data_IF_340878806826
#
_entry.id   IF_340878806826
#
_cell.length_a   1.000
_cell.length_b   1.000
_cell.length_c   1.000
_cell.angle_alpha   90.00
_cell.angle_beta   90.00
_cell.angle_gamma   90.00
#
_symmetry.space_group_name_H-M   'P 1'
#
loop_
_entity.id
_entity.type
_entity.pdbx_description
1 polymer ?
#
# COMPACT_ATOMS: atom_id res chain seq x y z
N UNK A 1 -17.87 27.93 -6.34
CA UNK A 1 -18.52 26.41 -6.27
C UNK A 1 -17.80 25.21 -5.43
N UNK A 2 -17.69 25.47 -4.18
CA UNK A 2 -17.02 23.96 -3.59
C UNK A 2 -17.32 23.18 -4.10
N UNK A 3 -16.87 22.33 -4.12
CA UNK A 3 -16.62 21.10 -4.41
C UNK A 3 -16.22 20.07 -3.00
N UNK A 4 -16.90 19.91 -2.33
CA UNK A 4 -16.90 19.44 -1.03
C UNK A 4 -16.49 17.86 -1.32
N UNK A 5 -15.27 17.84 -1.27
CA UNK A 5 -14.39 16.28 -0.91
C UNK A 5 -14.36 15.65 0.34
N UNK A 6 -15.93 15.12 0.48
CA UNK A 6 -16.07 14.45 1.93
C UNK A 6 -15.99 13.03 1.50
N UNK A 7 -14.99 12.14 2.29
CA UNK A 7 -14.91 10.60 2.91
C UNK A 7 -15.25 9.79 1.77
N UNK A 8 -14.24 9.26 1.34
CA UNK A 8 -13.62 8.69 1.01
C UNK A 8 -12.43 7.31 1.56
N UNK A 9 -11.91 7.53 2.66
CA UNK A 9 -11.20 7.11 3.55
C UNK A 9 -11.00 5.58 4.11
N UNK A 10 -10.17 4.84 4.04
CA UNK A 10 -10.25 3.78 4.95
C UNK A 10 -10.19 2.10 4.27
N UNK A 11 -8.75 1.70 4.83
CA UNK A 11 -8.40 0.26 4.38
C UNK A 11 -7.52 -0.06 2.82
N UNK A 12 -6.70 0.79 2.35
CA UNK A 12 -5.71 0.12 1.54
C UNK A 12 -4.96 -1.12 1.77
N UNK A 13 -4.23 -0.97 2.98
CA UNK A 13 -3.04 -2.13 3.33
C UNK A 13 -3.85 -2.72 4.49
N UNK A 14 -4.72 -2.47 4.93
CA UNK A 14 -5.13 -3.96 5.98
C UNK A 14 -4.98 -5.09 6.10
N UNK A 15 -5.08 -5.69 4.40
CA UNK A 15 -4.75 -6.84 3.84
C UNK A 15 -3.60 -7.36 4.23
N UNK A 16 -2.86 -6.49 4.20
CA UNK A 16 -1.48 -6.89 4.68
C UNK A 16 -1.39 -7.54 6.16
N UNK A 17 -1.91 -7.20 7.11
CA UNK A 17 -2.20 -7.59 8.34
C UNK A 17 -3.28 -9.28 8.40
N UNK A 18 -4.15 -9.29 7.67
CA UNK A 18 -4.73 -10.15 7.80
C UNK A 18 -4.33 -11.45 6.90
N UNK A 19 -3.70 -11.71 6.01
CA UNK A 19 -2.69 -12.09 5.46
C UNK A 19 -1.32 -12.78 6.57
N UNK A 20 -0.97 -11.90 7.00
CA UNK A 20 0.18 -12.12 8.17
C UNK A 20 -0.58 -12.16 9.54
N UNK A 21 -1.35 -11.81 10.08
CA UNK A 21 -1.57 -11.71 11.48
C UNK A 21 -2.78 -13.11 11.62
N UNK A 22 -2.84 -14.25 10.78
CA UNK A 22 -3.91 -14.78 10.57
C UNK A 22 -2.56 -16.15 11.21
N UNK A 23 -2.17 -16.43 11.87
CA UNK A 23 -0.73 -17.60 12.37
C UNK A 23 -2.16 -18.48 12.21
N UNK A 24 -1.53 -19.70 11.31
CA UNK A 24 -1.77 -21.16 10.92
C UNK A 24 -2.82 -21.48 10.42
N UNK A 25 -3.42 -20.82 9.40
CA UNK A 25 -4.38 -21.42 8.46
C UNK A 25 -3.73 -21.42 6.95
N UNK A 26 -3.20 -22.75 7.28
CA UNK A 26 -2.88 -23.50 5.10
C UNK A 26 -3.98 -22.88 4.51
N UNK A 27 -3.71 -22.32 3.55
CA UNK A 27 -4.61 -21.93 2.45
C UNK A 27 -5.01 -22.57 1.47
N UNK A 28 -6.14 -22.95 1.65
CA UNK A 28 -7.49 -23.99 0.98
C UNK A 28 -6.51 -24.35 -0.90
N UNK A 29 -6.00 -25.23 -1.04
CA UNK A 29 -5.80 -26.09 -2.04
C UNK A 29 -6.86 -25.57 -2.94
N UNK A 30 -7.16 -24.70 -3.74
CA UNK A 30 -7.77 -24.55 -5.68
C UNK A 30 -6.98 -25.27 -6.33
N UNK A 31 -8.01 -26.75 -6.67
CA UNK A 31 -7.29 -27.36 -7.57
C UNK A 31 -7.93 -26.89 -8.69
N UNK A 32 -7.31 -26.55 -9.05
CA UNK A 32 -7.71 -25.80 -10.50
C UNK A 32 -7.77 -27.05 -11.57
N UNK A 33 -8.70 -28.09 -11.85
CA UNK A 33 -8.69 -29.03 -13.03
C UNK A 33 -8.51 -27.83 -14.52
N UNK A 34 -6.96 -28.01 -15.22
CA UNK A 34 -6.97 -27.68 -16.24
C UNK A 34 -6.90 -28.90 -17.17
N UNK A 35 -8.05 -29.33 -17.97
CA UNK A 35 -7.92 -30.34 -19.13
C UNK A 35 -6.65 -30.14 -19.67
N UNK A 36 -6.15 -31.58 -19.98
CA UNK A 36 -5.19 -32.05 -20.86
C UNK A 36 -4.83 -31.40 -22.33
N UNK A 37 -4.63 -30.78 -22.70
CA UNK A 37 -3.87 -30.03 -23.92
C UNK A 37 -3.40 -29.20 -24.18
N UNK A 38 -1.69 -29.28 -23.98
CA UNK A 38 -0.83 -28.56 -24.55
C UNK A 38 0.93 -29.14 -23.63
N UNK A 39 1.02 -30.49 -23.91
CA UNK A 39 2.21 -30.91 -23.77
C UNK A 39 3.66 -30.19 -24.60
N UNK A 40 3.84 -29.48 -23.98
CA UNK A 40 5.13 -28.91 -25.03
C UNK A 40 6.12 -27.76 -25.05
N UNK A 41 5.74 -27.19 -23.77
CA UNK A 41 6.58 -25.97 -23.49
C UNK A 41 7.29 -26.19 -22.10
N UNK A 42 9.05 -25.94 -22.10
CA UNK A 42 9.27 -26.08 -20.49
C UNK A 42 8.43 -25.69 -19.67
N UNK A 43 7.86 -26.18 -18.81
CA UNK A 43 7.76 -25.27 -17.79
C UNK A 43 9.21 -25.41 -16.84
N UNK A 44 9.24 -23.94 -16.45
CA UNK A 44 10.30 -23.40 -16.18
C UNK A 44 9.59 -22.97 -14.59
N UNK A 45 10.37 -24.02 -13.92
CA UNK A 45 9.58 -24.11 -12.23
C UNK A 45 8.90 -22.42 -11.99
N UNK A 46 7.86 -22.68 -11.80
CA UNK A 46 7.63 -21.57 -10.88
C UNK A 46 6.77 -21.74 -9.38
N UNK A 47 7.97 -21.56 -8.85
CA UNK A 47 8.16 -21.45 -7.30
C UNK A 47 8.91 -20.32 -6.67
N UNK A 48 8.81 -19.19 -7.58
CA UNK A 48 9.02 -17.84 -6.86
C UNK A 48 7.85 -16.83 -6.81
N UNK A 49 7.62 -16.39 -6.05
CA UNK A 49 6.86 -15.61 -5.94
C UNK A 49 7.51 -14.31 -6.49
N UNK A 50 7.44 -13.18 -7.60
CA UNK A 50 8.58 -11.88 -8.15
C UNK A 50 8.55 -11.79 -6.80
N UNK A 51 10.21 -11.55 -6.42
CA UNK A 51 10.79 -10.26 -5.61
C UNK A 51 10.48 -8.81 -5.98
N UNK A 52 8.85 -8.34 -5.84
CA UNK A 52 8.77 -7.01 -6.04
C UNK A 52 9.79 -6.21 -5.68
N UNK A 53 9.37 -5.07 -6.01
CA UNK A 53 9.97 -3.55 -6.22
C UNK A 53 10.96 -3.37 -4.46
N UNK A 54 12.00 -2.74 -4.44
CA UNK A 54 12.96 -2.65 -3.02
C UNK A 54 11.68 -1.24 -2.30
N UNK A 55 10.98 -1.02 -2.77
CA UNK A 55 9.83 0.27 -2.61
C UNK A 55 8.48 -0.86 -1.95
N UNK A 56 8.16 -2.05 -2.66
CA UNK A 56 7.35 -2.90 -1.81
C UNK A 56 7.72 -3.35 -1.37
N UNK A 57 9.00 -4.42 -1.36
CA UNK A 57 9.19 -5.37 0.02
C UNK A 57 9.37 -4.41 1.42
N UNK A 58 9.94 -3.23 1.03
CA UNK A 58 10.31 -1.77 2.29
C UNK A 58 9.13 -2.17 2.56
N UNK A 59 7.95 -1.68 1.72
CA UNK A 59 6.04 -1.13 2.23
C UNK A 59 5.63 -2.40 3.41
N UNK A 60 5.87 -3.76 2.85
CA UNK A 60 5.35 -5.12 3.51
C UNK A 60 5.75 -5.22 5.12
N UNK A 61 7.45 -4.77 4.94
CA UNK A 61 8.28 -5.12 6.01
C UNK A 61 7.35 -3.82 6.99
N UNK A 62 7.58 -2.60 6.83
CA UNK A 62 7.09 -0.96 7.56
C UNK A 62 5.61 -1.94 8.27
N UNK A 63 4.79 -1.75 7.22
CA UNK A 63 3.65 -2.31 7.73
C UNK A 63 2.74 -2.97 8.48
N UNK A 64 4.01 -4.34 8.59
CA UNK A 64 3.91 -5.11 9.75
C UNK A 64 4.82 -4.47 11.50
N UNK A 65 4.89 -3.30 11.39
CA UNK A 65 5.27 -3.04 12.48
C UNK A 65 4.28 -2.44 13.12
N UNK A 66 4.59 -2.88 14.68
CA UNK A 66 3.51 -2.69 15.67
C UNK A 66 2.85 -1.18 15.82
N UNK A 67 1.32 -0.86 15.38
CA UNK A 67 0.91 0.64 15.50
C UNK A 67 0.66 1.07 14.35
N UNK A 68 2.17 0.56 13.24
CA UNK A 68 1.96 1.66 11.96
C UNK A 68 0.97 1.25 10.90
N UNK A 69 -0.22 0.09 10.79
CA UNK A 69 -1.00 0.42 10.02
C UNK A 69 -2.34 1.08 10.67
N UNK A 70 -2.42 0.71 12.31
CA UNK A 70 -3.46 1.90 12.84
C UNK A 70 -3.41 2.93 12.41
N UNK A 71 -1.81 3.90 12.74
CA UNK A 71 -1.48 5.30 12.52
C UNK A 71 -1.91 5.27 10.73
N UNK A 72 -1.50 4.50 9.41
CA UNK A 72 -1.54 4.82 8.44
C UNK A 72 -3.23 4.60 7.86
N UNK A 73 -4.17 4.10 8.84
CA UNK A 73 -5.57 3.64 8.56
C UNK A 73 -6.30 5.37 9.22
N UNK A 74 -5.64 5.59 10.30
CA UNK A 74 -6.00 7.04 10.81
C UNK A 74 -5.73 8.35 9.65
N UNK A 75 -4.68 8.19 9.53
CA UNK A 75 -4.21 9.23 9.08
C UNK A 75 -5.05 9.31 7.14
N UNK A 76 -5.39 8.11 6.56
CA UNK A 76 -6.19 8.18 5.69
C UNK A 76 -7.58 8.46 5.87
N UNK A 77 -8.16 7.91 7.25
CA UNK A 77 -9.83 7.85 6.88
C UNK A 77 -9.98 10.02 7.47
N UNK A 78 -9.17 10.29 8.57
CA UNK A 78 -9.30 11.44 8.67
C UNK A 78 -8.54 12.49 8.02
N UNK A 79 -7.31 12.46 7.06
CA UNK A 79 -6.67 13.64 6.55
C UNK A 79 -6.97 13.46 5.51
N UNK A 80 -7.39 12.19 4.51
CA UNK A 80 -7.33 11.92 3.19
C UNK A 80 -5.58 11.73 2.90
N UNK A 81 -5.35 11.02 3.75
CA UNK A 81 -3.96 10.83 2.94
C UNK A 81 -3.66 9.12 2.31
N UNK A 82 -3.13 9.42 0.98
CA UNK A 82 -2.90 7.86 0.58
C UNK A 82 -1.71 7.32 1.04
N UNK A 83 -1.76 5.84 1.23
CA UNK A 83 -1.04 5.18 1.99
C UNK A 83 0.17 4.65 1.15
N UNK A 84 0.17 4.64 -0.01
CA UNK A 84 0.41 3.93 -0.89
C UNK A 84 2.21 5.51 -1.27
N UNK A 85 1.23 6.61 -1.33
CA UNK A 85 1.80 7.86 -1.18
C UNK A 85 2.69 7.91 0.28
N UNK A 86 2.07 8.07 0.93
CA UNK A 86 3.01 8.16 2.46
C UNK A 86 4.11 7.24 2.63
N UNK A 87 4.05 5.61 2.74
CA UNK A 87 4.77 4.88 2.75
C UNK A 87 5.94 5.21 1.78
N UNK A 88 5.63 5.99 0.39
CA UNK A 88 6.86 6.05 -0.47
C UNK A 88 7.73 7.29 0.18
N UNK A 89 7.08 7.94 0.24
CA UNK A 89 7.85 9.25 1.42
C UNK A 89 8.58 8.63 2.69
N UNK A 90 8.13 7.97 3.11
CA UNK A 90 8.65 6.72 4.60
C UNK A 90 10.01 6.38 4.09
N UNK A 91 10.14 5.70 2.56
CA UNK A 91 11.18 5.29 2.19
C UNK A 91 11.92 6.15 1.47
N UNK A 92 11.57 7.20 0.91
CA UNK A 92 12.60 8.00 0.54
C UNK A 92 13.43 8.67 1.86
N UNK A 93 12.86 8.94 2.76
CA UNK A 93 13.36 8.86 3.95
C UNK A 93 14.71 8.31 4.31
N UNK A 94 14.35 6.97 4.18
CA UNK A 94 15.59 5.57 4.76
C UNK A 94 16.53 5.50 3.87
N UNK A 95 16.14 6.71 2.43
CA UNK A 95 17.47 6.73 1.42
C UNK A 95 18.00 8.04 1.70
N UNK A 96 17.76 8.62 3.10
CA UNK A 96 18.00 10.62 2.93
C UNK A 96 17.73 11.37 2.25
N UNK A 97 16.32 11.42 1.49
CA UNK A 97 15.98 12.19 0.75
C UNK A 97 14.57 13.00 1.73
N UNK A 98 14.92 14.67 1.61
CA UNK A 98 13.79 14.97 1.38
C UNK A 98 12.98 15.78 0.53
N UNK A 99 11.69 15.48 0.43
CA UNK A 99 10.92 15.71 -1.04
C UNK A 99 10.43 16.96 -0.24
N UNK A 100 10.18 18.18 -1.15
CA UNK A 100 9.58 19.39 -1.52
C UNK A 100 8.32 19.35 -1.74
N UNK A 101 7.16 19.90 -1.51
CA UNK A 101 5.79 20.27 -1.62
C UNK A 101 5.96 19.76 -3.32
N UNK A 102 6.44 20.69 -4.15
CA UNK A 102 6.42 20.60 -5.37
C UNK A 102 6.74 18.73 -5.85
N UNK A 103 7.90 18.24 -5.53
CA UNK A 103 7.94 16.90 -6.16
C UNK A 103 6.71 16.12 -5.68
N UNK A 104 6.04 16.10 -4.04
CA UNK A 104 4.62 15.62 -4.04
C UNK A 104 3.64 15.92 -4.65
N UNK A 105 3.58 16.92 -5.60
CA UNK A 105 2.48 17.45 -5.81
C UNK A 105 2.59 16.74 -7.24
N UNK A 106 4.07 16.93 -8.14
CA UNK A 106 4.23 16.00 -8.90
C UNK A 106 3.95 14.14 -9.01
N UNK A 107 4.40 14.41 -7.83
CA UNK A 107 3.99 11.93 -7.77
C UNK A 107 2.51 12.10 -7.59
N UNK A 108 1.84 13.01 -7.12
CA UNK A 108 0.08 12.59 -6.50
C UNK A 108 -0.38 13.12 -8.37
N UNK A 109 0.13 13.80 -9.04
CA UNK A 109 -0.37 13.99 -10.36
C UNK A 109 -0.34 12.65 -11.26
N UNK A 110 0.78 11.71 -10.78
CA UNK A 110 1.37 10.60 -12.13
C UNK A 110 0.53 9.92 -11.23
N UNK A 111 0.35 9.70 -9.58
CA UNK A 111 -0.43 8.34 -9.10
C UNK A 111 -1.54 8.74 -9.22
N UNK A 112 -2.36 9.57 -9.32
CA UNK A 112 -3.94 9.63 -9.42
C UNK A 112 -4.57 9.25 -10.30
N UNK A 113 -4.09 8.65 -11.63
CA UNK A 113 -4.76 8.81 -12.64
C UNK A 113 -5.35 6.83 -12.73
N UNK A 114 -4.25 6.20 -12.07
CA UNK A 114 -4.13 4.65 -11.95
C UNK A 114 -5.05 5.13 -10.77
N UNK A 115 -4.52 5.29 -9.67
CA UNK A 115 -5.31 4.92 -8.29
C UNK A 115 -7.03 5.23 -8.32
N UNK A 116 -7.32 6.22 -9.39
CA UNK A 116 -8.62 6.45 -9.18
C UNK A 116 -9.43 5.97 -10.50
N UNK A 117 -8.79 5.43 -11.15
CA UNK A 117 -9.25 4.07 -12.32
C UNK A 117 -9.47 2.67 -11.35
N UNK A 118 -8.65 2.61 -10.89
CA UNK A 118 -8.17 0.97 -10.18
C UNK A 118 -8.80 0.42 -8.84
N UNK A 119 -7.22 1.20 -7.81
CA UNK A 119 -7.10 1.16 -6.49
C UNK A 119 -8.75 1.44 -6.22
N UNK A 120 -9.35 2.83 -6.38
CA UNK A 120 -10.04 3.77 -5.38
C UNK A 120 -11.48 2.27 -5.83
N UNK A 121 -11.78 2.13 -7.46
CA UNK A 121 -13.14 1.56 -7.75
C UNK A 121 -13.25 0.14 -6.86
N UNK A 122 -11.68 -0.96 -6.88
CA UNK A 122 -11.61 -1.98 -6.70
C UNK A 122 -12.54 -2.01 -4.72
N UNK A 123 -11.35 -1.13 -4.30
CA UNK A 123 -11.69 -0.64 -2.68
C UNK A 123 -13.31 -1.01 -2.37
N UNK A 124 -14.01 0.14 -3.37
CA UNK A 124 -15.47 0.34 -2.82
C UNK A 124 -16.45 -0.94 -3.60
N UNK A 125 -16.07 -1.82 -4.15
CA UNK A 125 -16.09 -3.03 -4.76
C UNK A 125 -16.42 -4.01 -3.28
N UNK A 126 -15.33 -4.29 -3.02
CA UNK A 126 -14.72 -4.79 -1.79
C UNK A 126 -15.19 -4.53 -0.54
N UNK A 127 -15.47 -3.38 -0.68
CA UNK A 127 -16.40 -2.55 1.07
C UNK A 127 -17.73 -2.81 1.18
N UNK A 128 -18.33 -2.58 -0.22
CA UNK A 128 -20.31 -3.38 -0.45
C UNK A 128 -19.84 -4.39 -0.29
N UNK A 129 -19.15 -5.77 -1.00
CA UNK A 129 -19.39 -7.14 -0.44
C UNK A 129 -19.32 -7.15 1.17
N UNK A 130 -18.92 -6.53 2.04
CA UNK A 130 -18.90 -7.03 3.04
C UNK A 130 -19.93 -7.50 3.48
N UNK A 131 -21.40 -6.66 3.81
CA UNK A 131 -22.58 -6.93 3.91
C UNK A 131 -23.13 -8.11 2.93
N UNK A 132 -22.84 -8.55 2.53
CA UNK A 132 -23.19 -9.84 1.45
C UNK A 132 -24.50 -9.46 0.79
N UNK A 133 -25.14 -8.75 -0.70
CA UNK A 133 -26.18 -8.31 -0.87
C UNK A 133 -26.97 -9.71 -1.18
N UNK A 134 -28.28 -9.46 -0.62
CA UNK A 134 -29.51 -10.29 0.04
C UNK A 134 -29.30 -11.21 -1.40
N UNK A 135 -29.29 -11.02 -2.71
CA UNK A 135 -29.51 -12.26 -3.93
C UNK A 135 -28.20 -12.67 -3.65
N UNK A 136 -27.27 -12.78 -3.62
CA UNK A 136 -26.09 -14.08 -3.40
C UNK A 136 -25.79 -14.61 -2.11
N UNK A 137 -25.70 -15.80 -2.28
CA UNK A 137 -25.61 -16.24 -0.82
C UNK A 137 -24.19 -15.73 -0.27
N UNK A 138 -24.25 -15.73 1.26
CA UNK A 138 -23.26 -14.81 2.01
C UNK A 138 -21.62 -15.67 1.50
N UNK A 139 -21.59 -16.92 1.55
CA UNK A 139 -20.35 -17.87 0.95
C UNK A 139 -20.04 -17.63 0.08
N UNK A 140 -21.03 -17.64 -1.31
CA UNK A 140 -19.85 -17.22 -2.79
C UNK A 140 -19.96 -15.84 -2.45
N UNK A 141 -20.65 -14.51 -2.30
CA UNK A 141 -20.16 -13.18 -1.98
C UNK A 141 -19.06 -13.07 -1.14
N UNK A 142 -18.31 -13.94 -0.11
CA UNK A 142 -17.35 -13.93 0.29
C UNK A 142 -16.19 -14.27 -0.66
N UNK A 143 -16.44 -15.40 -1.27
CA UNK A 143 -15.53 -15.68 -1.98
C UNK A 143 -15.07 -14.66 -3.34
N UNK A 144 -16.11 -14.24 -3.55
CA UNK A 144 -16.03 -13.15 -4.67
C UNK A 144 -15.16 -11.78 -4.10
N UNK A 145 -15.45 -11.61 -2.74
CA UNK A 145 -15.03 -10.60 -1.77
C UNK A 145 -13.57 -10.91 -2.13
N UNK A 146 -12.75 -11.98 -1.52
CA UNK A 146 -11.99 -12.52 -1.51
C UNK A 146 -10.79 -11.98 -3.00
N UNK A 147 -11.62 -12.59 -4.00
CA UNK A 147 -10.84 -12.20 -5.15
C UNK A 147 -10.53 -11.10 -5.61
N UNK A 148 -11.57 -9.71 -5.33
CA UNK A 148 -11.64 -8.56 -5.57
C UNK A 148 -10.21 -7.80 -4.79
N UNK A 149 -9.99 -8.80 -3.19
CA UNK A 149 -9.34 -7.88 -2.62
C UNK A 149 -7.95 -8.60 -3.03
N UNK A 150 -7.58 -9.12 -3.64
CA UNK A 150 -6.79 -9.75 -3.90
C UNK A 150 -6.04 -8.66 -5.52
N UNK A 151 -7.11 -8.45 -6.24
CA UNK A 151 -6.73 -8.02 -7.47
C UNK A 151 -6.52 -6.22 -6.80
N UNK A 152 -7.45 -5.86 -6.04
CA UNK A 152 -7.02 -4.54 -5.34
C UNK A 152 -5.07 -4.46 -4.68
N UNK A 153 -4.99 -5.37 -3.91
CA UNK A 153 -3.91 -5.42 -3.45
C UNK A 153 -3.02 -5.10 -4.87
N UNK A 154 -3.10 -6.28 -5.71
CA UNK A 154 -2.20 -6.19 -6.90
C UNK A 154 -2.11 -5.01 -7.54
N UNK A 155 -3.03 -4.02 -7.56
CA UNK A 155 -3.38 -2.64 -8.55
C UNK A 155 -2.27 -1.99 -7.55
N UNK A 156 -2.17 -1.95 -6.05
CA UNK A 156 -1.59 -1.47 -5.30
C UNK A 156 -0.03 -1.89 -5.65
N UNK A 157 0.19 -3.00 -5.75
CA UNK A 157 1.94 -3.74 -6.33
C UNK A 157 2.19 -2.92 -7.20
N UNK A 158 1.49 -2.85 -8.38
CA UNK A 158 1.64 -1.89 -9.49
C UNK A 158 2.44 -0.28 -9.29
N UNK A 159 1.07 0.18 -8.65
CA UNK A 159 1.39 1.34 -8.68
C UNK A 159 2.36 1.71 -7.98
N UNK A 160 2.98 0.90 -6.83
CA UNK A 160 4.54 0.93 -5.72
C UNK A 160 5.32 0.57 -6.96
N UNK A 161 5.34 -0.38 -7.81
CA UNK A 161 6.41 -0.88 -8.54
C UNK A 161 6.81 0.69 -9.70
N UNK A 162 5.66 1.17 -10.30
CA UNK A 162 6.02 2.49 -10.99
C UNK A 162 6.49 3.55 -10.10
N UNK A 163 6.09 3.72 -9.00
CA UNK A 163 6.67 4.54 -8.38
C UNK A 163 8.07 4.65 -7.80
N UNK A 164 8.76 3.15 -7.99
CA UNK A 164 10.05 2.89 -7.65
C UNK A 164 10.23 3.23 -8.93
N UNK A 165 10.11 2.31 -10.11
CA UNK A 165 10.41 3.09 -11.40
C UNK A 165 10.99 4.60 -11.47
N UNK A 166 9.89 5.18 -11.05
CA UNK A 166 9.90 6.77 -10.93
C UNK A 166 11.27 7.54 -10.55
N UNK A 167 11.14 6.84 -8.93
CA UNK A 167 12.10 7.53 -8.14
C UNK A 167 13.94 7.13 -8.74
N UNK A 168 14.09 5.58 -9.46
CA UNK A 168 15.27 5.42 -9.88
C UNK A 168 15.83 6.38 -11.02
N UNK A 169 14.70 6.50 -12.10
CA UNK A 169 14.98 7.03 -13.17
C UNK A 169 15.16 8.86 -13.25
N UNK A 170 14.24 9.41 -12.54
CA UNK A 170 14.40 10.56 -12.41
C UNK A 170 14.41 10.86 -9.75
N UNK A 171 15.53 10.43 -9.47
CA UNK A 171 15.11 10.98 -8.10
C UNK A 171 14.33 12.78 -7.44
N UNK A 172 14.17 11.97 -6.88
CA UNK A 172 13.20 13.41 -5.88
C UNK A 172 13.96 13.59 -4.74
N UNK A 173 13.94 15.35 -4.59
CA UNK A 173 14.30 15.76 -3.63
C UNK A 173 15.76 16.00 -3.08
N UNK A 174 16.22 16.61 -2.18
CA UNK A 174 17.63 16.77 -2.02
C UNK A 174 18.04 16.04 -0.99
N UNK A 175 19.34 15.50 -0.53
CA UNK A 175 19.97 14.19 0.06
C UNK A 175 19.90 14.87 1.55
N UNK A 176 20.32 14.73 2.68
CA UNK A 176 20.33 14.79 4.08
C UNK A 176 20.95 13.78 4.73
N UNK A 177 21.27 13.89 5.99
CA UNK A 177 22.30 12.97 6.65
C UNK A 177 21.21 11.94 7.74
N UNK A 178 20.21 12.53 8.15
CA UNK A 178 19.51 12.13 9.25
C UNK A 178 18.14 11.99 8.45
N UNK A 179 17.90 10.29 8.83
CA UNK A 179 16.51 10.02 8.70
C UNK A 179 15.09 10.30 8.92
N UNK A 180 15.66 10.73 10.50
CA UNK A 180 14.67 11.04 11.32
C UNK A 180 14.06 12.76 10.99
N UNK A 181 15.09 13.50 9.84
CA UNK A 181 15.10 14.44 9.50
C UNK A 181 14.03 14.57 8.22
N UNK A 182 14.64 13.67 7.49
CA UNK A 182 13.74 13.59 5.80
C UNK A 182 12.44 12.94 5.84
N UNK A 183 11.99 12.03 7.47
CA UNK A 183 10.63 11.63 7.10
C UNK A 183 10.06 12.71 7.90
N UNK A 184 10.49 13.34 9.20
CA UNK A 184 9.46 15.09 9.42
C UNK A 184 9.69 15.93 8.25
N UNK A 185 10.55 15.87 7.41
CA UNK A 185 10.57 16.83 6.62
C UNK A 185 9.45 16.33 5.42
N UNK A 186 9.10 15.13 4.78
CA UNK A 186 8.27 14.97 4.00
C UNK A 186 7.16 14.64 4.31
N UNK A 187 7.16 14.38 6.09
CA UNK A 187 5.46 14.37 6.59
C UNK A 187 4.74 15.30 6.27
N UNK A 188 5.57 16.98 7.06
CA UNK A 188 5.31 18.29 7.23
C UNK A 188 5.03 18.24 5.39
N UNK A 189 5.72 18.19 4.51
CA UNK A 189 5.38 18.89 3.20
C UNK A 189 4.24 17.96 2.46
N UNK A 190 3.82 17.08 2.85
CA UNK A 190 2.79 16.06 2.31
C UNK A 190 1.55 16.14 3.08
N UNK A 191 1.26 16.83 4.72
CA UNK A 191 0.68 17.61 5.49
C UNK A 191 0.08 18.66 4.97
N UNK A 192 1.22 19.64 4.07
CA UNK A 192 0.72 20.75 3.50
C UNK A 192 0.14 20.75 2.60
N UNK A 193 0.19 19.81 1.46
CA UNK A 193 -0.01 19.11 0.06
C UNK A 193 -1.68 18.69 0.52
N UNK A 194 -1.63 18.32 1.49
CA UNK A 194 -2.99 17.32 1.99
C UNK A 194 -4.02 18.44 2.15
N UNK A 195 -3.65 19.32 2.68
CA UNK A 195 -3.92 20.98 3.71
C UNK A 195 -4.61 20.71 4.79
N UNK A 196 -3.78 19.97 5.60
CA UNK A 196 -3.99 19.37 6.77
C UNK A 196 -2.59 19.78 7.81
N UNK A 197 -2.93 18.89 9.02
CA UNK A 197 -1.73 18.68 9.73
C UNK A 197 -2.08 17.51 10.77
N UNK A 198 -0.67 16.64 10.18
CA UNK A 198 -1.03 15.12 10.74
C UNK A 198 -0.56 15.28 12.04
N UNK A 199 -1.44 14.20 13.09
CA UNK A 199 -1.71 14.39 14.37
C UNK A 199 -0.31 13.80 14.75
N UNK A 200 0.63 14.46 15.84
CA UNK A 200 2.13 14.01 16.57
C UNK A 200 2.20 12.61 16.88
N UNK A 201 0.76 11.79 17.67
CA UNK A 201 1.00 10.55 17.99
C UNK A 201 1.07 9.49 16.61
N UNK A 202 0.49 9.81 15.56
CA UNK A 202 0.84 8.92 14.27
C UNK A 202 2.39 9.21 13.81
N UNK A 203 2.64 10.26 13.55
CA UNK A 203 4.07 10.67 13.28
C UNK A 203 4.91 9.69 14.14
N UNK A 204 4.93 10.01 15.62
CA UNK A 204 5.67 9.26 16.23
C UNK A 204 6.01 7.60 16.04
N UNK A 205 4.67 7.30 15.89
CA UNK A 205 4.25 5.85 15.81
C UNK A 205 5.55 5.35 14.18
N UNK A 206 4.94 6.76 13.20
CA UNK A 206 5.92 5.61 12.01
C UNK A 206 7.31 6.44 11.92
N UNK A 207 7.71 7.29 13.11
CA UNK A 207 8.99 7.51 12.91
C UNK A 207 9.83 6.49 13.70
N UNK A 208 9.76 6.28 15.26
CA UNK A 208 9.85 4.90 16.04
C UNK A 208 9.65 3.78 14.82
N UNK A 209 9.24 3.64 13.95
CA UNK A 209 9.53 2.25 13.08
C UNK A 209 10.15 2.69 12.35
N UNK A 210 10.94 3.64 11.82
CA UNK A 210 11.75 3.74 10.66
C UNK A 210 12.87 3.24 11.75
N UNK A 211 13.21 3.50 12.81
CA UNK A 211 14.11 3.47 13.83
C UNK A 211 14.41 2.02 14.12
N UNK A 212 13.18 1.19 13.94
CA UNK A 212 13.43 -0.06 14.44
C UNK A 212 14.41 -0.98 13.32
N UNK A 213 15.11 -2.22 13.72
CA UNK A 213 16.05 -2.86 12.92
C UNK A 213 14.50 -3.59 11.89
N UNK A 214 14.84 -4.14 10.69
CA UNK A 214 14.05 -4.73 10.10
C UNK A 214 13.46 -6.25 10.60
N UNK A 215 12.39 -6.64 11.01
CA UNK A 215 11.89 -7.95 11.20
C UNK A 215 12.89 -8.70 10.12
N UNK A 216 13.87 -10.02 11.26
CA UNK A 216 14.55 -10.75 10.01
C UNK A 216 13.07 -12.00 9.37
N UNK A 217 13.07 -11.86 8.21
CA UNK A 217 12.23 -12.88 8.12
C UNK A 217 12.65 -14.00 8.24
N UNK A 218 12.07 -15.31 9.30
CA UNK A 218 12.83 -16.20 9.74
C UNK A 218 12.29 -17.05 8.65
N UNK A 219 13.13 -17.56 7.88
CA UNK A 219 13.29 -18.66 6.62
C UNK A 219 12.39 -19.91 6.84
#
# INVERSE_FOLDING_TARGET
>A
MSLTLAAHGAYALSFIIDILGAGGAKPPEIAVAMSSACARHRCRSMTAVPSGSAFWRFSLGFYRQGGVAEACIRLQDQDGVDVNLLLFLLWQAVGGRVLSERDIEELERRIAPWRNATVIPLRTVRRALKPAPGLVPAPAAELFRIKIKATELEAERLQQEAMDELARSSPYGRKVSSIEEAARGNLACYAMVCQTSFPEPEIAILLAALGSPEPKLEE
#
